data_IF_444150616863
#
_entry.id   IF_444150616863
#
_cell.length_a   1.000
_cell.length_b   1.000
_cell.length_c   1.000
_cell.angle_alpha   90.00
_cell.angle_beta   90.00
_cell.angle_gamma   90.00
#
_symmetry.space_group_name_H-M   'P 1'
#
loop_
_entity.id
_entity.type
_entity.pdbx_description
1 polymer ?
#
# COMPACT_ATOMS: atom_id res chain seq x y z
N UNK A 1 -21.89 35.15 -25.02
CA UNK A 1 -22.15 34.00 -26.52
C UNK A 1 -21.56 33.23 -26.21
N UNK A 2 -20.88 32.70 -25.02
CA UNK A 2 -21.03 31.16 -25.09
C UNK A 2 -21.88 30.33 -23.99
N UNK A 3 -22.61 31.26 -23.37
CA UNK A 3 -24.01 30.84 -22.45
C UNK A 3 -24.88 30.07 -22.55
N UNK A 4 -25.03 29.83 -23.81
CA UNK A 4 -26.30 28.85 -24.32
C UNK A 4 -25.65 27.38 -24.65
N UNK A 5 -24.27 27.49 -24.81
CA UNK A 5 -23.78 26.52 -25.43
C UNK A 5 -22.33 25.51 -24.29
N UNK A 6 -21.94 26.07 -23.24
CA UNK A 6 -21.32 25.65 -22.22
C UNK A 6 -21.33 24.39 -21.30
N UNK A 7 -22.33 23.90 -21.68
CA UNK A 7 -22.61 22.92 -20.95
C UNK A 7 -22.49 21.11 -22.08
N UNK A 8 -22.88 22.08 -23.56
CA UNK A 8 -22.66 21.15 -24.91
C UNK A 8 -20.98 20.68 -24.83
N UNK A 9 -20.15 21.94 -24.38
CA UNK A 9 -18.83 22.53 -24.86
C UNK A 9 -18.34 21.44 -23.45
N UNK A 10 -18.88 21.73 -22.50
CA UNK A 10 -18.20 20.53 -21.34
C UNK A 10 -18.15 19.30 -21.78
N UNK A 11 -18.89 18.77 -22.38
CA UNK A 11 -19.32 17.13 -22.61
C UNK A 11 -18.39 16.79 -23.95
N UNK A 12 -17.91 17.63 -24.90
CA UNK A 12 -17.11 17.89 -26.53
C UNK A 12 -15.84 17.42 -25.63
N UNK A 13 -14.84 16.39 -26.19
CA UNK A 13 -13.59 16.21 -26.28
C UNK A 13 -12.68 17.49 -26.33
N UNK A 14 -13.10 18.46 -27.23
CA UNK A 14 -12.25 19.83 -27.38
C UNK A 14 -12.86 20.68 -26.53
N UNK A 15 -14.05 20.74 -26.41
CA UNK A 15 -15.25 22.04 -26.15
C UNK A 15 -14.73 22.32 -24.39
N UNK A 16 -14.11 21.18 -23.82
CA UNK A 16 -14.00 20.49 -22.52
C UNK A 16 -13.18 21.70 -21.73
N UNK A 17 -11.72 22.40 -23.05
CA UNK A 17 -10.65 22.86 -22.75
C UNK A 17 -11.37 24.28 -22.81
N UNK A 18 -11.87 24.87 -23.17
CA UNK A 18 -12.69 26.31 -24.09
C UNK A 18 -13.54 26.08 -22.97
N UNK A 19 -14.38 25.14 -21.99
CA UNK A 19 -15.37 25.15 -21.14
C UNK A 19 -14.43 25.62 -19.79
N UNK A 20 -13.27 24.92 -19.30
CA UNK A 20 -12.30 24.93 -18.32
C UNK A 20 -11.79 26.60 -18.40
N UNK A 21 -11.51 27.03 -19.81
CA UNK A 21 -10.74 28.27 -19.77
C UNK A 21 -12.19 29.33 -19.95
N UNK A 22 -13.07 29.36 -19.61
CA UNK A 22 -14.47 30.22 -19.62
C UNK A 22 -14.71 29.91 -17.87
N UNK A 23 -14.52 29.09 -17.40
CA UNK A 23 -14.87 29.22 -15.45
C UNK A 23 -14.07 29.95 -15.40
N UNK A 24 -12.61 29.79 -15.40
CA UNK A 24 -10.95 30.48 -15.01
C UNK A 24 -11.26 31.83 -15.20
N UNK A 25 -12.02 32.62 -16.63
CA UNK A 25 -12.16 33.88 -16.98
C UNK A 25 -13.26 34.28 -16.13
N UNK A 26 -14.26 33.54 -16.19
CA UNK A 26 -15.81 34.36 -15.62
C UNK A 26 -15.60 34.53 -14.18
N UNK A 27 -14.73 33.42 -12.99
CA UNK A 27 -14.13 34.09 -12.10
C UNK A 27 -13.46 35.03 -11.82
N UNK A 28 -12.13 35.34 -12.74
CA UNK A 28 -11.40 35.66 -12.50
C UNK A 28 -12.16 37.54 -13.01
N UNK A 29 -13.08 37.97 -13.65
CA UNK A 29 -13.73 39.18 -13.85
C UNK A 29 -14.97 38.94 -13.48
N UNK A 30 -15.01 37.96 -12.12
CA UNK A 30 -16.50 38.13 -10.81
C UNK A 30 -17.49 37.99 -11.66
N UNK A 31 -17.74 37.18 -13.23
CA UNK A 31 -18.98 36.97 -13.72
C UNK A 31 -19.73 35.54 -12.90
N UNK A 32 -19.50 35.24 -11.69
CA UNK A 32 -19.84 33.58 -11.51
C UNK A 32 -21.21 33.44 -11.23
N UNK A 33 -22.13 34.24 -11.20
CA UNK A 33 -23.53 34.21 -11.06
C UNK A 33 -23.76 33.73 -13.04
N UNK A 34 -23.66 34.72 -13.92
CA UNK A 34 -23.61 33.93 -15.37
C UNK A 34 -22.70 32.83 -15.77
N UNK A 35 -22.03 32.38 -15.08
CA UNK A 35 -21.37 30.94 -15.31
C UNK A 35 -22.39 30.17 -14.45
N UNK A 36 -22.80 30.18 -13.42
CA UNK A 36 -23.58 29.23 -12.63
C UNK A 36 -24.94 28.96 -13.19
N UNK A 37 -25.45 30.24 -14.10
CA UNK A 37 -26.24 30.29 -14.85
C UNK A 37 -26.41 29.49 -16.02
N UNK A 38 -24.85 29.29 -16.53
CA UNK A 38 -24.70 28.48 -18.16
C UNK A 38 -24.41 27.18 -17.81
N UNK A 39 -23.86 26.55 -16.22
CA UNK A 39 -23.68 25.51 -16.01
C UNK A 39 -24.64 25.33 -14.44
N UNK A 40 -25.68 24.91 -14.61
CA UNK A 40 -26.46 24.49 -13.89
C UNK A 40 -25.80 23.28 -12.73
N UNK A 41 -26.19 23.82 -11.33
CA UNK A 41 -25.71 22.62 -10.79
C UNK A 41 -26.69 21.61 -11.00
N UNK A 42 -27.67 21.49 -11.45
CA UNK A 42 -28.54 20.20 -12.22
C UNK A 42 -28.06 19.21 -13.00
N UNK A 43 -26.99 20.21 -13.06
CA UNK A 43 -26.38 19.00 -14.39
C UNK A 43 -25.32 18.29 -13.77
N UNK A 44 -24.50 19.20 -12.82
CA UNK A 44 -23.13 19.10 -12.28
C UNK A 44 -22.62 17.38 -12.00
N UNK A 45 -24.16 16.44 -11.64
CA UNK A 45 -23.82 15.20 -11.27
C UNK A 45 -23.48 14.32 -12.57
N UNK A 46 -24.25 14.94 -13.81
CA UNK A 46 -24.00 14.09 -14.70
C UNK A 46 -22.39 14.35 -15.57
N UNK A 47 -21.92 15.77 -14.77
CA UNK A 47 -20.99 16.04 -15.65
C UNK A 47 -19.35 15.34 -14.38
N UNK A 48 -19.89 15.88 -13.36
CA UNK A 48 -18.94 14.58 -12.52
C UNK A 48 -17.86 13.21 -12.73
N UNK A 49 -19.05 12.42 -13.30
CA UNK A 49 -18.64 11.28 -13.98
C UNK A 49 -18.93 10.80 -15.30
N UNK A 50 -18.11 11.90 -16.28
CA UNK A 50 -17.90 11.80 -17.68
C UNK A 50 -16.54 11.89 -17.65
N UNK A 51 -15.87 11.83 -18.56
CA UNK A 51 -14.47 11.93 -19.01
C UNK A 51 -13.97 13.06 -19.19
N UNK A 52 -15.01 13.92 -19.99
CA UNK A 52 -14.85 15.58 -20.29
C UNK A 52 -15.23 16.38 -18.95
N UNK A 53 -16.92 16.06 -18.45
CA UNK A 53 -17.58 17.19 -17.89
C UNK A 53 -16.63 17.03 -16.57
N UNK A 54 -15.88 16.36 -16.02
CA UNK A 54 -15.19 15.92 -14.57
C UNK A 54 -14.10 17.22 -14.54
N UNK A 55 -13.43 17.66 -15.70
CA UNK A 55 -12.37 18.63 -15.65
C UNK A 55 -13.00 20.12 -15.37
N UNK A 56 -14.02 20.18 -15.74
CA UNK A 56 -15.18 21.08 -15.84
C UNK A 56 -15.59 21.38 -14.20
N UNK A 57 -16.33 20.13 -13.87
CA UNK A 57 -16.31 20.42 -12.30
C UNK A 57 -15.16 20.69 -11.19
N UNK A 58 -13.91 19.72 -11.73
CA UNK A 58 -12.69 20.16 -10.91
C UNK A 58 -12.88 21.72 -10.81
N UNK A 59 -12.90 22.31 -12.35
CA UNK A 59 -12.42 23.55 -11.92
C UNK A 59 -13.32 24.65 -11.28
N UNK A 60 -14.18 24.41 -11.42
CA UNK A 60 -15.29 24.93 -10.73
C UNK A 60 -15.22 24.78 -9.31
N UNK A 61 -15.00 23.56 -8.42
CA UNK A 61 -14.60 23.62 -7.17
C UNK A 61 -13.50 23.96 -6.61
N UNK A 62 -12.40 24.35 -7.55
CA UNK A 62 -10.90 24.83 -7.10
C UNK A 62 -11.13 26.35 -7.42
N UNK A 63 -11.89 26.94 -8.00
CA UNK A 63 -12.03 28.43 -8.69
C UNK A 63 -13.18 29.15 -7.70
N UNK A 64 -14.43 28.15 -7.78
CA UNK A 64 -15.67 29.07 -6.90
C UNK A 64 -14.87 29.41 -5.59
N UNK A 65 -15.49 30.56 -5.42
CA UNK A 65 -15.52 31.48 -4.26
C UNK A 65 -15.78 30.71 -3.28
N UNK A 66 -16.04 30.72 -1.94
CA UNK A 66 -16.19 29.99 -1.03
C UNK A 66 -17.75 29.94 -0.56
N UNK A 67 -18.56 31.21 -0.58
CA UNK A 67 -20.14 31.30 -0.62
C UNK A 67 -21.07 31.23 -1.83
N UNK A 68 -20.03 30.70 -3.07
CA UNK A 68 -20.60 30.32 -4.50
C UNK A 68 -20.36 28.96 -4.42
N UNK A 69 -19.34 27.80 -3.93
CA UNK A 69 -19.24 26.61 -4.02
C UNK A 69 -19.80 26.11 -3.31
N UNK A 70 -20.85 26.24 -2.15
CA UNK A 70 -21.50 25.73 -1.53
C UNK A 70 -22.35 24.62 -2.15
N UNK A 71 -23.25 25.12 -2.71
CA UNK A 71 -24.64 24.49 -3.05
C UNK A 71 -23.60 22.84 -4.60
N UNK A 72 -22.86 23.45 -4.83
CA UNK A 72 -21.96 21.66 -5.78
C UNK A 72 -21.67 21.47 -4.92
N UNK A 73 -20.34 21.39 -3.51
CA UNK A 73 -20.14 20.83 -2.33
C UNK A 73 -21.32 19.89 -1.88
N UNK A 74 -22.23 20.61 -1.43
CA UNK A 74 -23.73 19.69 -1.09
C UNK A 74 -23.96 18.88 -1.71
N UNK A 75 -24.79 19.17 -3.41
CA UNK A 75 -24.79 18.09 -4.03
C UNK A 75 -23.77 16.93 -3.95
N UNK A 76 -22.91 16.68 -4.16
CA UNK A 76 -21.58 15.71 -4.10
C UNK A 76 -21.55 15.26 -2.66
N UNK A 77 -21.68 15.97 -1.70
CA UNK A 77 -21.09 15.86 -0.14
C UNK A 77 -22.37 14.76 0.29
N UNK A 78 -23.54 14.94 -0.18
CA UNK A 78 -24.88 14.46 0.38
C UNK A 78 -25.23 12.76 0.11
N UNK A 79 -24.57 12.86 -1.16
CA UNK A 79 -24.50 11.28 -2.32
C UNK A 79 -23.01 11.10 -2.79
N UNK A 80 -22.33 10.95 -1.82
CA UNK A 80 -20.50 10.44 -2.59
C UNK A 80 -20.44 9.06 -3.31
N UNK A 81 -21.44 8.14 -2.83
CA UNK A 81 -21.28 7.04 -3.47
C UNK A 81 -21.36 7.28 -5.27
N UNK A 82 -22.00 7.53 -5.12
CA UNK A 82 -22.16 7.50 -7.08
C UNK A 82 -20.67 8.09 -7.76
N UNK A 83 -19.97 8.80 -6.84
CA UNK A 83 -18.43 9.56 -7.22
C UNK A 83 -17.47 8.05 -6.87
N UNK A 84 -17.39 7.93 -5.43
CA UNK A 84 -16.17 7.25 -5.06
C UNK A 84 -15.97 6.14 -5.90
N UNK A 85 -16.49 5.55 -6.27
CA UNK A 85 -16.37 3.84 -7.67
C UNK A 85 -16.35 4.48 -8.68
N UNK A 86 -16.37 5.86 -9.21
CA UNK A 86 -16.21 5.76 -10.54
C UNK A 86 -15.31 6.55 -10.80
N UNK A 87 -14.70 6.35 -12.54
CA UNK A 87 -13.05 6.73 -12.75
C UNK A 87 -13.10 8.16 -13.06
N UNK A 88 -13.92 8.98 -13.18
CA UNK A 88 -13.48 10.39 -13.22
C UNK A 88 -14.04 11.10 -11.72
N UNK A 89 -15.38 10.30 -11.43
CA UNK A 89 -16.06 10.30 -10.07
C UNK A 89 -14.83 10.88 -8.91
N UNK A 90 -14.41 10.10 -8.52
CA UNK A 90 -13.33 9.66 -7.43
C UNK A 90 -12.70 11.08 -7.83
N UNK A 91 -12.30 11.63 -8.75
CA UNK A 91 -11.22 12.96 -8.84
C UNK A 91 -12.12 13.85 -8.35
N UNK A 92 -13.07 13.90 -8.75
CA UNK A 92 -13.91 15.10 -8.15
C UNK A 92 -13.97 14.67 -6.55
N UNK A 93 -14.44 13.53 -6.20
CA UNK A 93 -14.48 13.74 -4.80
C UNK A 93 -13.51 13.94 -3.70
N UNK A 94 -12.56 13.48 -4.14
CA UNK A 94 -10.68 14.16 -3.26
C UNK A 94 -11.25 15.82 -3.59
N UNK A 95 -11.83 16.16 -4.93
CA UNK A 95 -11.35 18.28 -4.56
C UNK A 95 -13.08 17.89 -3.36
N UNK A 96 -13.87 17.47 -3.43
CA UNK A 96 -15.04 17.82 -2.34
C UNK A 96 -14.24 17.94 -0.86
N UNK A 97 -13.63 16.45 -0.60
CA UNK A 97 -12.85 16.76 0.62
C UNK A 97 -11.68 17.55 1.03
N UNK A 98 -11.14 18.12 -0.19
CA UNK A 98 -9.97 19.14 -0.25
C UNK A 98 -10.68 20.58 0.28
N UNK A 99 -11.97 21.03 -0.09
CA UNK A 99 -12.64 22.27 -0.26
C UNK A 99 -13.86 21.99 1.16
N UNK A 100 -14.39 20.98 1.73
CA UNK A 100 -15.38 21.20 2.39
C UNK A 100 -14.56 21.11 3.90
N UNK A 101 -15.67 21.76 4.71
CA UNK A 101 -15.21 22.60 5.86
C UNK A 101 -16.52 21.90 6.65
N UNK A 102 -15.88 22.10 8.36
CA UNK A 102 -16.78 21.97 9.12
C UNK A 102 -17.97 20.42 9.17
N UNK A 103 -19.32 20.78 9.55
CA UNK A 103 -20.46 19.78 9.16
C UNK A 103 -20.51 18.82 8.35
N UNK A 104 -19.85 19.61 6.90
CA UNK A 104 -20.15 19.41 6.02
C UNK A 104 -18.79 18.13 5.57
N UNK A 105 -17.76 18.32 5.76
CA UNK A 105 -16.67 17.40 5.68
C UNK A 105 -16.88 16.60 6.74
N UNK A 106 -17.38 16.56 7.57
CA UNK A 106 -17.66 15.90 8.93
C UNK A 106 -18.43 14.71 7.83
N UNK A 107 -19.83 15.24 7.75
CA UNK A 107 -20.66 14.10 6.84
C UNK A 107 -20.36 13.66 5.64
N UNK A 108 -19.32 14.30 5.02
CA UNK A 108 -18.99 13.19 3.49
C UNK A 108 -17.75 12.29 4.36
N UNK A 109 -17.30 12.55 5.24
CA UNK A 109 -15.62 11.78 6.04
C UNK A 109 -16.73 10.34 6.44
N UNK A 110 -17.87 10.88 7.29
CA UNK A 110 -18.06 9.89 7.57
C UNK A 110 -19.00 8.60 6.47
N UNK A 111 -19.56 9.72 5.90
CA UNK A 111 -19.81 8.37 4.81
C UNK A 111 -18.95 7.33 3.60
N UNK A 112 -18.01 8.18 3.55
CA UNK A 112 -16.80 7.60 3.20
C UNK A 112 -16.08 5.94 4.06
N UNK A 113 -15.91 6.47 5.29
CA UNK A 113 -15.44 5.78 6.40
C UNK A 113 -16.65 4.37 6.33
N UNK A 114 -17.81 4.81 6.51
CA UNK A 114 -19.06 3.44 6.32
C UNK A 114 -18.60 2.48 5.01
N UNK A 115 -17.89 2.91 4.16
CA UNK A 115 -18.27 1.84 2.96
C UNK A 115 -16.47 1.76 2.86
N UNK A 116 -15.40 1.88 3.41
CA UNK A 116 -13.99 1.71 3.75
C UNK A 116 -13.80 0.94 3.10
N UNK A 117 -14.50 -0.84 3.49
CA UNK A 117 -14.13 -2.20 3.28
C UNK A 117 -14.42 -2.38 2.01
N UNK A 118 -15.32 -1.86 1.45
CA UNK A 118 -15.51 -2.01 -0.50
C UNK A 118 -14.81 -0.90 -1.09
N UNK A 119 -14.81 0.28 -0.65
CA UNK A 119 -13.83 1.42 -1.53
C UNK A 119 -11.65 1.13 -1.43
N UNK A 120 -11.41 0.05 -0.63
CA UNK A 120 -10.01 -0.04 -0.35
C UNK A 120 -9.87 -1.02 -1.86
N UNK A 121 -10.83 -2.27 -2.04
CA UNK A 121 -11.01 -2.81 -3.38
C UNK A 121 -11.34 -2.64 -4.30
N UNK A 122 -11.66 -1.66 -4.45
CA UNK A 122 -12.38 -0.81 -5.96
C UNK A 122 -11.08 -0.44 -6.41
N UNK A 123 -11.14 -0.45 -8.04
CA UNK A 123 -10.05 0.45 -8.78
C UNK A 123 -9.76 1.94 -8.84
N UNK A 124 -10.97 2.75 -8.42
CA UNK A 124 -11.00 4.40 -7.93
C UNK A 124 -11.10 4.35 -6.69
N UNK A 125 -12.30 3.64 -5.66
CA UNK A 125 -12.52 4.39 -4.71
C UNK A 125 -11.20 4.21 -3.99
N UNK A 126 -10.11 3.55 -4.17
CA UNK A 126 -8.71 3.05 -3.59
C UNK A 126 -8.27 4.37 -3.14
N UNK A 127 -8.36 4.86 -4.41
CA UNK A 127 -7.78 6.56 -4.73
C UNK A 127 -8.09 7.58 -3.29
N UNK A 128 -9.58 7.37 -3.02
CA UNK A 128 -10.18 8.28 -2.13
C UNK A 128 -9.80 8.01 -1.01
N UNK A 129 -9.29 6.61 -0.22
CA UNK A 129 -9.29 6.41 0.81
C UNK A 129 -7.83 6.61 0.85
N UNK A 130 -7.12 6.67 -0.03
CA UNK A 130 -5.57 7.03 -0.06
C UNK A 130 -5.06 8.68 0.07
N UNK A 131 -6.70 9.00 -0.20
CA UNK A 131 -6.48 10.75 0.11
C UNK A 131 -6.89 11.44 1.08
N UNK A 132 -7.68 10.70 1.77
CA UNK A 132 -8.55 10.80 3.28
C UNK A 132 -7.11 10.35 4.03
N UNK A 133 -6.59 9.35 3.95
CA UNK A 133 -5.53 8.89 4.44
C UNK A 133 -3.58 9.98 4.75
N UNK A 134 -3.64 11.02 3.75
CA UNK A 134 -2.86 11.64 3.69
C UNK A 134 -3.41 13.43 3.28
N UNK A 135 -4.32 13.20 4.33
CA UNK A 135 -5.19 14.84 4.53
C UNK A 135 -4.29 14.79 5.97
N UNK A 136 -3.25 16.08 6.30
CA UNK A 136 -2.51 16.53 7.29
C UNK A 136 -1.27 16.58 6.88
N UNK A 137 -0.88 17.47 6.62
CA UNK A 137 0.33 17.81 6.18
C UNK A 137 1.45 17.25 6.69
N UNK A 138 1.41 17.40 8.28
CA UNK A 138 2.35 17.15 9.13
C UNK A 138 1.98 16.46 10.00
N UNK A 139 0.98 16.01 10.18
CA UNK A 139 0.83 14.61 11.37
C UNK A 139 -0.35 13.80 11.00
N UNK A 140 -0.88 12.45 11.21
CA UNK A 140 -1.52 11.46 11.44
C UNK A 140 -2.81 12.06 12.09
N UNK A 141 -3.89 11.96 10.98
CA UNK A 141 -5.03 12.35 11.37
C UNK A 141 -5.95 11.45 11.64
N UNK A 142 -7.18 11.81 12.60
CA UNK A 142 -8.21 10.78 12.74
C UNK A 142 -8.26 10.08 11.86
N UNK A 143 -8.75 10.64 10.74
CA UNK A 143 -8.97 9.64 8.79
C UNK A 143 -8.24 8.64 9.31
N UNK A 144 -6.89 8.83 9.18
CA UNK A 144 -6.27 7.33 8.67
C UNK A 144 -6.77 6.31 10.37
N UNK A 145 -6.80 7.03 11.34
CA UNK A 145 -7.10 5.95 12.18
C UNK A 145 -8.72 4.95 12.24
N UNK A 146 -9.90 5.68 11.55
CA UNK A 146 -10.65 5.39 11.31
C UNK A 146 -10.76 4.42 10.35
N UNK A 147 -9.48 4.33 9.21
CA UNK A 147 -9.67 3.64 8.06
C UNK A 147 -8.99 2.57 8.57
N UNK A 148 -7.76 2.29 9.72
CA UNK A 148 -7.59 1.60 10.06
C UNK A 148 -8.18 0.46 10.99
N UNK A 149 -8.91 1.16 11.79
CA UNK A 149 -10.11 0.68 12.43
C UNK A 149 -11.08 -0.36 11.75
N UNK A 150 -11.44 0.29 10.21
CA UNK A 150 -12.27 -0.33 9.53
C UNK A 150 -12.29 -1.46 8.79
N UNK A 151 -10.91 -1.60 8.99
CA UNK A 151 -9.72 -2.31 8.22
C UNK A 151 -9.42 -3.81 9.12
N UNK A 152 -9.64 -3.92 10.64
CA UNK A 152 -9.17 -4.77 11.21
C UNK A 152 -10.28 -6.27 11.04
N UNK A 153 -9.32 -7.53 11.26
CA UNK A 153 -9.68 -8.56 10.97
C UNK A 153 -9.49 -8.62 8.86
N UNK A 154 -9.52 -8.05 8.15
CA UNK A 154 -9.31 -8.39 6.66
C UNK A 154 -7.82 -7.38 6.31
N UNK A 155 -6.98 -7.16 6.85
CA UNK A 155 -5.76 -6.63 6.44
C UNK A 155 -4.71 -7.68 5.96
N UNK A 156 -4.54 -8.62 6.63
CA UNK A 156 -4.32 -10.32 5.90
C UNK A 156 -4.42 -10.35 4.72
N UNK A 157 -6.03 -10.46 4.38
CA UNK A 157 -6.69 -10.67 2.69
C UNK A 157 -6.19 -9.22 1.81
N UNK A 158 -6.23 -7.97 2.48
CA UNK A 158 -5.97 -6.90 1.54
C UNK A 158 -4.80 -6.73 1.39
N UNK A 159 -3.65 -7.23 1.91
CA UNK A 159 -2.58 -7.09 1.59
C UNK A 159 -2.56 -8.10 0.59
N UNK A 160 -3.14 -9.13 0.02
CA UNK A 160 -2.77 -9.59 -1.66
C UNK A 160 -3.53 -9.12 -2.50
N UNK A 161 -4.31 -7.90 -2.39
CA UNK A 161 -5.16 -7.45 -3.81
C UNK A 161 -4.41 -6.05 -3.97
N UNK A 162 -4.66 -5.93 -5.94
CA UNK A 162 -4.27 -4.96 -6.27
C UNK A 162 -3.91 -3.78 -5.72
N UNK A 163 -5.10 -3.33 -5.32
CA UNK A 163 -5.68 -1.81 -4.76
C UNK A 163 -5.70 -1.87 -3.49
N UNK A 164 -5.85 -2.79 -2.63
CA UNK A 164 -5.76 -2.48 -1.18
C UNK A 164 -4.62 -2.23 -0.30
N UNK A 165 -3.50 -3.28 -1.41
CA UNK A 165 -2.20 -3.36 -0.64
C UNK A 165 -1.29 -1.52 -0.90
N UNK A 166 -1.98 -0.80 -1.45
CA UNK A 166 -1.04 0.48 -1.73
C UNK A 166 -1.80 0.83 -1.02
N UNK A 167 -3.56 1.02 -0.31
CA UNK A 167 -4.19 1.45 0.86
C UNK A 167 -3.72 1.09 2.38
N UNK A 168 -2.58 -0.09 2.03
CA UNK A 168 -1.97 -0.23 3.58
C UNK A 168 -0.78 -0.23 3.58
N UNK A 169 -0.02 0.02 2.65
CA UNK A 169 1.41 1.10 2.37
C UNK A 169 1.32 2.32 2.88
N UNK A 170 -0.08 3.46 2.49
CA UNK A 170 -0.48 4.22 2.58
C UNK A 170 -0.72 4.32 4.49
N UNK A 171 -1.13 3.62 5.00
CA UNK A 171 -1.76 3.52 6.50
C UNK A 171 -0.20 3.54 7.25
N UNK A 172 0.40 2.39 6.69
CA UNK A 172 1.93 1.87 7.71
C UNK A 172 2.37 3.54 7.45
N UNK A 173 2.76 4.03 6.63
CA UNK A 173 3.58 5.22 5.84
C UNK A 173 2.99 6.55 7.59
N UNK A 174 1.58 6.89 7.14
CA UNK A 174 1.46 7.90 7.78
C UNK A 174 0.19 7.54 9.03
N UNK A 175 0.65 6.40 9.60
CA UNK A 175 -0.60 6.70 10.95
C UNK A 175 0.29 6.31 12.06
N UNK A 176 -0.10 6.91 13.30
CA UNK A 176 0.81 6.82 14.75
C UNK A 176 1.18 5.00 14.99
N UNK A 177 2.36 5.32 15.95
CA UNK A 177 2.46 4.25 16.29
C UNK A 177 1.59 2.94 16.73
N UNK A 178 0.66 3.21 17.66
CA UNK A 178 -0.43 2.43 18.08
C UNK A 178 -1.24 2.10 16.75
N UNK A 179 -1.56 2.85 15.49
CA UNK A 179 -2.03 2.09 14.55
C UNK A 179 -1.70 1.61 13.77
N UNK A 180 -0.08 1.90 13.37
CA UNK A 180 0.77 0.64 12.65
C UNK A 180 0.87 -0.25 12.97
N UNK A 181 0.92 -0.57 14.71
CA UNK A 181 1.07 -1.93 15.00
C UNK A 181 -0.64 -3.13 15.01
N UNK A 182 -1.30 -2.11 15.12
CA UNK A 182 -2.85 -2.86 14.63
C UNK A 182 -2.43 -3.87 13.22
N UNK A 183 -2.03 -3.27 12.37
CA UNK A 183 -1.47 -3.44 10.97
C UNK A 183 -0.68 -4.54 10.99
N UNK A 184 0.37 -4.60 11.48
CA UNK A 184 1.92 -5.35 11.57
C UNK A 184 1.11 -6.59 12.56
N UNK A 185 0.40 -6.40 13.90
CA UNK A 185 0.31 -7.63 14.36
C UNK A 185 -0.80 -8.47 13.69
N UNK A 186 -1.44 -8.10 12.91
CA UNK A 186 -2.17 -8.64 12.32
C UNK A 186 -1.75 -9.16 10.96
N UNK A 187 -0.75 -8.97 10.59
CA UNK A 187 0.15 -9.75 9.47
C UNK A 187 1.17 -10.81 10.18
N UNK A 188 1.63 -10.54 11.35
CA UNK A 188 2.37 -11.40 11.81
C UNK A 188 1.20 -12.56 12.72
N UNK A 189 0.44 -12.22 12.91
CA UNK A 189 -0.92 -13.30 13.46
C UNK A 189 -1.00 -14.40 12.79
N UNK A 190 -1.35 -14.40 11.26
CA UNK A 190 -1.79 -15.17 10.26
C UNK A 190 -3.44 -15.60 10.36
N UNK A 191 -3.64 -16.86 10.87
CA UNK A 191 -5.04 -17.20 10.88
C UNK A 191 -4.65 -18.75 11.28
N UNK A 192 -6.11 -19.07 11.66
CA UNK A 192 -6.41 -20.32 12.66
C UNK A 192 -5.59 -21.67 12.01
N UNK A 193 -5.64 -21.41 10.01
CA UNK A 193 -5.18 -22.18 9.25
C UNK A 193 -3.92 -21.68 8.31
N UNK A 194 -3.28 -20.72 9.02
CA UNK A 194 -2.29 -20.35 8.60
C UNK A 194 -1.08 -19.52 9.40
N UNK A 195 -0.43 -20.58 10.41
CA UNK A 195 0.91 -20.08 11.22
C UNK A 195 1.62 -18.83 10.72
N UNK A 196 2.01 -17.59 11.20
CA UNK A 196 2.63 -16.73 11.36
C UNK A 196 3.49 -16.76 10.33
N UNK A 197 4.81 -17.61 10.22
CA UNK A 197 5.87 -17.94 9.27
C UNK A 197 5.11 -18.05 7.82
N UNK A 198 4.12 -18.67 7.73
CA UNK A 198 3.85 -19.25 6.40
C UNK A 198 2.79 -18.20 6.46
N UNK A 199 2.14 -17.26 6.65
CA UNK A 199 1.70 -16.20 6.29
C UNK A 199 2.75 -14.94 5.76
N UNK A 200 3.67 -14.77 6.72
CA UNK A 200 4.58 -14.07 5.96
C UNK A 200 5.36 -14.49 4.95
N UNK A 201 5.37 -15.60 5.06
CA UNK A 201 6.01 -15.95 3.65
C UNK A 201 5.17 -15.68 2.46
N UNK A 202 4.08 -15.81 2.57
CA UNK A 202 3.01 -15.92 1.32
C UNK A 202 2.89 -13.93 1.36
N UNK A 203 2.97 -13.29 1.85
CA UNK A 203 3.09 -11.46 2.06
C UNK A 203 4.63 -11.68 1.28
N UNK A 204 5.60 -12.13 1.66
CA UNK A 204 6.91 -11.96 1.13
C UNK A 204 6.93 -12.22 -0.36
N UNK A 205 5.86 -13.40 -0.83
CA UNK A 205 6.18 -13.39 -1.89
C UNK A 205 5.07 -13.64 -3.02
N UNK A 206 4.28 -12.45 -2.46
CA UNK A 206 2.76 -12.18 -3.06
C UNK A 206 3.62 -11.01 -4.17
N UNK A 207 2.88 -10.90 -5.45
CA UNK A 207 3.22 -10.14 -6.53
C UNK A 207 2.52 -8.34 -5.53
N UNK A 208 1.68 -8.08 -4.52
CA UNK A 208 1.38 -7.10 -4.29
C UNK A 208 1.83 -6.77 -2.46
N UNK A 209 2.01 -7.98 -1.84
CA UNK A 209 1.78 -8.32 -0.41
C UNK A 209 3.24 -7.93 -0.06
N UNK A 210 4.57 -8.33 -1.07
CA UNK A 210 5.85 -7.61 -0.71
C UNK A 210 6.26 -6.32 -0.74
N UNK A 211 5.13 -5.65 -0.84
CA UNK A 211 5.32 -4.52 -0.95
C UNK A 211 5.25 -3.64 0.42
N UNK A 212 3.56 -4.11 1.27
CA UNK A 212 3.12 -4.06 1.95
C UNK A 212 4.10 -4.78 3.51
N UNK A 213 4.92 -5.78 2.88
CA UNK A 213 5.65 -6.12 3.84
C UNK A 213 7.26 -5.52 4.28
N UNK A 214 7.71 -5.31 2.76
CA UNK A 214 8.89 -4.11 2.71
C UNK A 214 8.45 -3.10 3.53
N UNK A 215 7.54 -2.04 3.10
CA UNK A 215 6.99 -1.20 4.41
C UNK A 215 6.51 -1.29 5.84
N UNK A 216 5.66 -2.56 6.09
CA UNK A 216 6.21 -2.79 7.13
C UNK A 216 7.71 -3.02 8.18
N UNK A 217 8.58 -3.45 7.76
CA UNK A 217 9.92 -3.60 8.26
C UNK A 217 10.59 -2.34 8.31
N UNK A 218 9.79 -1.08 7.33
CA UNK A 218 10.88 0.33 7.07
C UNK A 218 10.26 0.83 8.51
N UNK A 219 8.86 0.72 8.88
CA UNK A 219 8.00 1.30 10.25
C UNK A 219 7.71 0.96 11.28
N UNK A 220 7.89 -0.35 11.60
CA UNK A 220 8.18 -1.56 12.21
C UNK A 220 9.07 -1.27 13.93
N UNK A 221 8.79 -1.33 14.76
CA UNK A 221 9.36 -1.53 16.26
C UNK A 221 9.61 -2.44 17.05
N UNK A 222 10.60 -2.33 17.61
CA UNK A 222 10.56 -3.59 18.66
C UNK A 222 9.10 -3.72 19.33
N UNK A 223 9.01 -5.31 19.90
CA UNK A 223 9.54 -6.45 19.60
C UNK A 223 9.00 -6.89 18.04
N UNK A 224 8.51 -6.20 17.56
CA UNK A 224 7.42 -6.38 15.55
C UNK A 224 8.64 -6.68 15.08
N UNK A 225 9.53 -5.51 14.75
CA UNK A 225 10.68 -6.05 13.44
C UNK A 225 11.74 -7.37 13.73
N UNK A 226 11.69 -7.63 15.03
CA UNK A 226 12.65 -8.59 15.18
C UNK A 226 11.62 -10.13 15.07
N UNK A 227 9.97 -9.83 15.22
CA UNK A 227 9.32 -10.99 14.73
C UNK A 227 8.90 -11.21 13.28
N UNK A 228 9.20 -9.42 12.16
CA UNK A 228 9.04 -9.92 11.48
C UNK A 228 10.19 -10.51 10.18
N UNK A 229 11.50 -10.30 10.81
CA UNK A 229 12.84 -10.47 10.89
C UNK A 229 12.67 -12.37 11.14
N UNK A 230 12.46 -13.14 12.21
CA UNK A 230 11.88 -13.98 12.68
C UNK A 230 11.41 -15.04 11.60
N UNK A 231 9.95 -14.84 11.33
CA UNK A 231 9.02 -15.03 10.79
C UNK A 231 9.40 -15.30 9.11
N UNK A 232 10.30 -14.21 8.73
CA UNK A 232 10.65 -14.59 7.59
C UNK A 232 12.03 -14.89 7.01
N UNK A 233 13.18 -15.02 8.12
CA UNK A 233 14.73 -15.08 7.96
C UNK A 233 14.52 -16.41 7.18
N UNK A 234 13.83 -17.76 7.22
CA UNK A 234 13.89 -19.18 7.09
C UNK A 234 13.70 -19.21 5.64
N UNK A 235 12.48 -18.29 5.21
CA UNK A 235 12.31 -18.47 3.58
C UNK A 235 13.12 -17.71 2.62
N UNK A 236 13.49 -16.32 3.33
CA UNK A 236 14.10 -15.73 2.34
C UNK A 236 15.83 -16.24 2.38
N UNK A 237 16.13 -17.25 3.35
CA UNK A 237 17.65 -17.58 3.27
C UNK A 237 17.62 -18.96 2.03
N UNK A 238 15.99 -19.90 2.36
CA UNK A 238 16.01 -21.06 1.25
C UNK A 238 15.60 -20.21 0.08
N UNK A 239 15.34 -19.50 -0.12
CA UNK A 239 14.81 -18.59 -1.90
C UNK A 239 15.97 -18.32 -2.09
N UNK A 240 17.61 -17.64 -1.19
CA UNK A 240 18.62 -16.87 -2.16
C UNK A 240 19.34 -18.31 -1.85
N UNK A 241 19.13 -19.39 -1.22
CA UNK A 241 20.20 -20.80 -1.27
C UNK A 241 19.99 -21.80 -2.42
N UNK A 242 18.45 -21.95 -3.14
CA UNK A 242 17.80 -22.62 -3.69
C UNK A 242 18.82 -22.23 -5.26
N UNK A 243 19.83 -23.11 -5.58
CA UNK A 243 20.43 -23.38 -6.65
C UNK A 243 22.05 -23.11 -6.46
N UNK A 244 22.42 -23.03 -4.84
CA UNK A 244 23.61 -23.00 -4.42
C UNK A 244 23.97 -24.64 -4.34
N UNK A 245 25.45 -25.08 -4.72
CA UNK A 245 25.50 -26.39 -5.00
C UNK A 245 25.69 -27.55 -3.67
N UNK A 246 25.22 -28.17 -3.37
CA UNK A 246 24.83 -28.75 -1.92
C UNK A 246 26.41 -28.40 -1.11
N UNK A 247 26.89 -27.47 -0.16
CA UNK A 247 27.62 -27.93 0.31
C UNK A 247 28.52 -28.93 0.95
N UNK A 248 29.87 -29.98 0.31
CA UNK A 248 30.01 -30.88 0.50
C UNK A 248 30.57 -31.09 1.91
N UNK A 249 29.19 -32.02 2.89
CA UNK A 249 29.41 -32.31 4.03
C UNK A 249 30.94 -32.53 4.19
N UNK A 250 31.88 -32.10 5.09
CA UNK A 250 32.99 -32.59 5.42
C UNK A 250 32.95 -33.67 6.21
N UNK A 251 33.24 -35.07 5.44
CA UNK A 251 32.65 -35.83 6.50
C UNK A 251 33.73 -36.09 7.26
N UNK A 252 33.40 -35.94 8.48
CA UNK A 252 34.62 -36.76 9.44
C UNK A 252 35.22 -37.97 8.96
N UNK A 253 35.83 -38.19 9.28
CA UNK A 253 36.83 -39.62 9.07
C UNK A 253 36.39 -40.56 10.20
N UNK A 254 35.56 -41.22 10.29
CA UNK A 254 35.55 -42.33 10.82
C UNK A 254 34.82 -43.72 10.36
N UNK A 255 36.13 -44.38 10.59
CA UNK A 255 35.66 -45.82 10.69
C UNK A 255 34.92 -46.72 11.35
N UNK A 256 33.58 -47.50 10.72
CA UNK A 256 33.17 -48.37 10.80
C UNK A 256 31.93 -48.73 9.85
N UNK A 257 31.54 -50.21 9.81
CA UNK A 257 30.91 -50.50 9.04
C UNK A 257 29.05 -50.15 8.74
N UNK A 258 28.30 -50.28 7.73
CA UNK A 258 27.32 -50.84 7.80
C UNK A 258 25.93 -49.52 8.52
N UNK A 259 25.05 -49.84 7.22
CA UNK A 259 23.52 -49.57 7.30
C UNK A 259 23.10 -48.51 5.80
N UNK A 260 22.26 -49.10 5.11
CA UNK A 260 21.61 -48.30 4.01
C UNK A 260 21.19 -47.56 4.46
N UNK A 261 20.98 -46.23 4.24
CA UNK A 261 20.26 -44.62 4.07
C UNK A 261 19.33 -44.83 2.62
N UNK A 262 18.58 -44.25 2.88
CA UNK A 262 17.43 -43.80 1.81
C UNK A 262 17.71 -43.04 0.74
N UNK A 263 18.14 -43.29 -0.22
CA UNK A 263 18.37 -42.68 -1.72
C UNK A 263 17.47 -41.62 -2.05
N UNK A 264 17.23 -40.34 -1.04
CA UNK A 264 15.98 -39.76 -1.52
C UNK A 264 15.73 -39.86 -2.90
N UNK A 265 14.68 -39.86 -3.55
CA UNK A 265 14.63 -40.06 -5.39
C UNK A 265 14.80 -38.47 -5.75
N UNK A 266 15.38 -38.07 -6.98
CA UNK A 266 14.87 -36.51 -7.91
C UNK A 266 13.65 -36.27 -8.22
N UNK A 267 12.26 -37.21 -7.51
CA UNK A 267 11.34 -36.97 -8.06
C UNK A 267 10.92 -35.65 -6.71
N UNK A 268 11.82 -35.77 -5.19
CA UNK A 268 11.23 -34.73 -4.42
C UNK A 268 12.28 -33.33 -4.83
N UNK A 269 13.16 -33.26 -5.66
CA UNK A 269 13.35 -32.04 -6.07
C UNK A 269 12.81 -30.77 -7.25
N UNK A 270 11.72 -32.04 -7.73
CA UNK A 270 10.88 -30.81 -9.05
C UNK A 270 9.48 -30.28 -7.91
N UNK A 271 9.22 -30.98 -7.08
CA UNK A 271 8.46 -30.57 -5.94
C UNK A 271 8.72 -29.06 -6.16
N UNK A 272 10.15 -28.96 -5.68
CA UNK A 272 10.26 -27.70 -5.10
C UNK A 272 10.25 -26.11 -6.57
N UNK A 273 10.39 -26.93 -7.68
CA UNK A 273 9.65 -25.88 -8.34
C UNK A 273 8.25 -25.14 -8.15
N UNK A 274 7.65 -25.78 -7.43
CA UNK A 274 6.22 -24.79 -6.78
C UNK A 274 6.62 -22.68 -6.60
N UNK A 275 5.34 -22.64 -7.29
CA UNK A 275 5.42 -20.95 -7.65
C UNK A 275 5.45 -20.60 -6.19
N UNK A 276 6.30 -19.97 -5.70
CA UNK A 276 6.55 -19.27 -4.65
C UNK A 276 5.53 -18.33 -4.08
N UNK A 277 4.03 -18.64 -4.03
CA UNK A 277 3.10 -17.45 -3.78
C UNK A 277 2.75 -16.95 -5.38
N UNK A 278 2.54 -15.67 -5.90
CA UNK A 278 2.21 -15.12 -6.68
C UNK A 278 3.47 -15.10 -7.71
N UNK A 279 4.63 -15.15 -7.63
CA UNK A 279 5.62 -14.32 -7.84
C UNK A 279 6.41 -15.68 -8.59
N UNK A 280 6.93 -15.15 -10.21
CA UNK A 280 8.13 -16.22 -10.65
C UNK A 280 9.21 -16.47 -9.99
N UNK A 281 9.91 -17.25 -9.96
CA UNK A 281 11.00 -17.96 -8.88
C UNK A 281 11.90 -17.00 -9.23
N UNK A 282 11.79 -16.64 -10.60
CA UNK A 282 13.62 -15.26 -10.56
C UNK A 282 13.28 -14.21 -9.91
N UNK A 283 11.72 -13.50 -9.69
CA UNK A 283 11.27 -12.69 -8.95
C UNK A 283 11.33 -12.77 -7.62
N UNK A 284 10.96 -13.62 -7.34
CA UNK A 284 11.33 -14.16 -6.19
C UNK A 284 12.49 -14.37 -5.18
N UNK A 285 13.57 -14.82 -6.22
CA UNK A 285 15.11 -14.59 -5.72
C UNK A 285 15.70 -13.33 -5.68
N UNK A 286 15.39 -12.30 -6.80
CA UNK A 286 16.43 -11.00 -7.08
C UNK A 286 15.45 -10.25 -5.61
N UNK A 287 14.10 -10.55 -4.69
CA UNK A 287 13.11 -9.88 -3.84
C UNK A 287 13.96 -9.96 -2.63
N UNK A 288 14.45 -11.69 -2.55
CA UNK A 288 15.04 -12.27 -1.49
C UNK A 288 16.67 -11.39 -1.26
N UNK A 289 16.96 -11.73 -2.60
CA UNK A 289 18.23 -11.03 -2.25
C UNK A 289 18.51 -9.71 -1.57
N UNK A 290 17.45 -8.41 -2.22
CA UNK A 290 17.56 -7.15 -2.00
C UNK A 290 16.92 -7.44 -0.54
N UNK A 291 16.17 -7.69 -0.02
CA UNK A 291 16.11 -7.94 1.77
C UNK A 291 17.06 -8.12 2.22
N UNK A 292 17.72 -9.30 2.00
CA UNK A 292 18.92 -9.62 2.67
C UNK A 292 19.65 -8.40 2.80
N UNK A 293 20.29 -7.88 1.58
CA UNK A 293 21.18 -6.60 1.29
C UNK A 293 20.65 -5.13 2.61
N UNK A 294 19.64 -4.89 2.28
CA UNK A 294 18.76 -3.91 2.44
C UNK A 294 18.80 -4.16 4.45
N UNK A 295 18.39 -5.31 4.80
CA UNK A 295 18.30 -5.53 6.55
C UNK A 295 19.13 -7.30 6.49
N UNK A 296 20.35 -6.41 7.17
CA UNK A 296 21.78 -7.30 8.03
C UNK A 296 21.15 -8.60 8.52
N UNK A 297 20.06 -8.34 9.49
CA UNK A 297 19.56 -9.28 10.10
C UNK A 297 19.19 -10.43 9.84
N UNK A 298 18.49 -10.51 8.25
CA UNK A 298 17.95 -11.09 7.27
C UNK A 298 19.50 -12.25 6.76
N UNK A 299 20.39 -11.36 6.80
CA UNK A 299 22.17 -12.32 6.37
C UNK A 299 22.58 -12.74 7.23
N UNK A 300 22.26 -13.47 8.67
CA UNK A 300 22.44 -13.68 9.79
C UNK A 300 22.20 -15.27 9.75
N UNK A 301 23.35 -16.44 9.22
CA UNK A 301 23.83 -17.60 9.01
C UNK A 301 24.22 -17.86 7.44
N UNK A 302 23.77 -16.87 6.54
CA UNK A 302 24.01 -17.05 4.76
C UNK A 302 25.24 -17.30 4.83
N UNK A 303 25.63 -17.67 3.97
CA UNK A 303 27.08 -18.06 2.98
C UNK A 303 27.82 -16.90 2.29
N UNK A 304 29.04 -16.60 2.33
CA UNK A 304 28.56 -14.34 1.13
C UNK A 304 28.66 -15.18 0.00
N UNK A 305 29.01 -16.23 -0.50
CA UNK A 305 28.70 -16.65 -1.52
C UNK A 305 27.31 -17.07 -2.34
N UNK A 306 26.36 -17.23 -0.86
CA UNK A 306 24.93 -17.40 -1.25
C UNK A 306 24.30 -15.73 -1.78
N UNK A 307 25.17 -14.62 -1.48
CA UNK A 307 24.66 -13.10 -1.74
C UNK A 307 25.27 -12.93 -3.19
N UNK A 308 26.30 -13.85 -3.90
CA UNK A 308 26.88 -13.51 -5.35
C UNK A 308 27.64 -12.17 -4.47
N UNK A 309 28.53 -12.30 -3.47
CA UNK A 309 29.85 -11.03 -2.89
C UNK A 309 30.81 -12.31 -3.39
N UNK A 310 31.21 -11.49 -4.16
CA UNK A 310 32.92 -11.55 -4.56
C UNK A 310 33.63 -11.77 -2.80
N UNK A 311 35.00 -12.85 -2.92
CA UNK A 311 35.91 -12.78 -1.67
C UNK A 311 36.12 -11.57 -0.81
N UNK A 312 36.62 -10.62 -1.69
CA UNK A 312 36.66 -9.59 -1.37
C UNK A 312 35.54 -8.32 -0.26
N UNK A 313 34.91 -8.31 -1.35
CA UNK A 313 33.49 -8.06 -0.89
C UNK A 313 32.91 -8.32 0.29
N UNK A 314 33.27 -9.67 0.82
CA UNK A 314 32.76 -10.39 2.04
C UNK A 314 33.20 -9.98 2.92
N UNK A 315 34.54 -9.23 3.48
CA UNK A 315 35.44 -8.94 4.60
C UNK A 315 34.58 -7.60 4.52
N UNK A 316 34.18 -7.44 3.69
CA UNK A 316 33.97 -5.53 4.14
C UNK A 316 32.40 -5.58 4.09
N UNK A 317 31.70 -6.30 4.09
CA UNK A 317 30.35 -6.37 3.98
C UNK A 317 29.86 -6.62 5.36
N UNK A 318 30.54 -7.73 5.71
CA UNK A 318 30.52 -8.15 7.26
C UNK A 318 30.65 -7.50 8.23
N UNK A 319 32.22 -6.88 8.03
CA UNK A 319 32.58 -5.94 8.90
C UNK A 319 31.41 -4.76 9.17
N UNK A 320 31.12 -3.90 7.77
CA UNK A 320 30.16 -2.52 7.44
C UNK A 320 28.90 -2.91 8.54
N UNK A 321 28.25 -4.28 8.11
CA UNK A 321 26.77 -4.28 8.50
C UNK A 321 27.04 -4.90 10.12
N UNK A 322 27.96 -5.99 10.50
CA UNK A 322 28.19 -6.60 11.59
C UNK A 322 28.75 -6.02 13.06
N UNK A 323 29.20 -4.51 12.72
CA UNK A 323 29.70 -4.16 13.47
C UNK A 323 28.89 -2.58 13.95
N UNK A 324 27.67 -2.64 12.83
CA UNK A 324 26.29 -2.16 13.08
C UNK A 324 25.55 -2.58 14.55
N UNK A 325 25.63 -4.03 13.94
CA UNK A 325 24.80 -4.76 15.26
C UNK A 325 25.47 -4.99 16.41
N UNK A 326 26.70 -5.35 16.58
CA UNK A 326 27.52 -5.43 17.95
C UNK A 326 27.65 -4.08 18.71
N UNK A 327 27.39 -3.09 18.31
CA UNK A 327 27.46 -1.88 18.76
C UNK A 327 26.27 -1.55 19.48
N UNK A 328 25.10 -2.48 19.84
CA UNK A 328 24.02 -1.97 20.42
C UNK A 328 22.56 -1.46 20.34
N UNK A 329 22.56 -1.05 19.24
CA UNK A 329 21.65 -0.30 18.75
C UNK A 329 20.23 -0.90 18.66
N UNK A 330 20.51 -2.86 18.82
CA UNK A 330 19.27 -3.49 18.84
C UNK A 330 19.66 -4.32 20.04
N UNK A 331 19.34 -4.09 21.40
CA UNK A 331 19.62 -4.79 22.46
C UNK A 331 18.72 -5.68 22.55
N UNK A 332 19.61 -7.15 22.68
CA UNK A 332 18.69 -8.35 22.91
C UNK A 332 17.77 -8.31 24.16
N UNK A 333 16.76 -8.30 24.08
CA UNK A 333 16.12 -8.52 25.15
C UNK A 333 15.14 -9.55 25.73
N UNK A 334 15.91 -10.42 26.42
CA UNK A 334 15.09 -12.03 26.89
C UNK A 334 13.62 -11.84 27.04
N UNK A 335 12.92 -12.62 25.85
CA UNK A 335 11.51 -12.33 25.46
C UNK A 335 11.20 -14.10 26.45
N UNK A 336 10.96 -14.56 27.66
CA UNK A 336 10.13 -14.84 28.80
C UNK A 336 9.11 -14.48 29.32
N UNK A 337 8.01 -13.44 28.41
CA UNK A 337 6.83 -13.12 29.04
C UNK A 337 5.66 -12.20 28.08
N UNK A 338 5.34 -12.90 27.59
CA UNK A 338 3.61 -11.80 26.86
C UNK A 338 3.39 -13.23 25.74
N UNK A 339 2.57 -14.31 26.08
CA UNK A 339 1.47 -14.97 25.23
C UNK A 339 0.39 -14.47 25.95
#
# INVERSE_FOLDING_TARGET
>A
ELRGCLLELSQDPHGTRVAQKVVEEAVRRGMVDELLEALPTQDMSSLACSVTGFHVVVKLLELLPDGMVEPLLETFCSNPKPLASDQWGCCVLKKCIDRSQGTLRDRLVDTITENIPQLVEDPFGNYVVQHLILMGEKRPTEYVTRVIDSLQGLMLDLCFQKFSSNVLEKCLQNSSDSDRNKIINELLNGSEKCPPSEAVRKIIFHQFGNYVFQQALEVAQEPQFSLLVEHSKQHIQDMVCRNLPPKEKKEKPADAQGGDLPVVSTADADALLSPVGSLSLEHAKRLATKLVKKYPALAWGLAPEALGLGVGGVAGWYCDHFSAYAQGDYAQGDYDAAW
#
